data_IF_214031475262
#
_entry.id   IF_214031475262
#
_cell.length_a   1.000
_cell.length_b   1.000
_cell.length_c   1.000
_cell.angle_alpha   90.00
_cell.angle_beta   90.00
_cell.angle_gamma   90.00
#
_symmetry.space_group_name_H-M   'P 1'
#
loop_
_entity.id
_entity.type
_entity.pdbx_description
1 polymer ?
#
# COMPACT_ATOMS: atom_id res chain seq x y z
N UNK A 1 -13.57 -5.17 -19.47
CA UNK A 1 -12.83 -4.47 -18.62
C UNK A 1 -13.61 -5.43 -17.07
N UNK A 2 -12.91 -5.67 -16.45
CA UNK A 2 -13.08 -6.46 -14.96
C UNK A 2 -13.77 -5.76 -14.40
N UNK A 3 -13.50 -4.10 -13.91
CA UNK A 3 -13.87 -3.40 -13.05
C UNK A 3 -14.90 -2.59 -13.43
N UNK A 4 -15.86 -1.62 -12.65
CA UNK A 4 -16.97 -0.76 -12.98
C UNK A 4 -15.60 0.59 -12.78
N UNK A 5 -15.69 1.21 -13.80
CA UNK A 5 -14.48 2.80 -13.55
C UNK A 5 -14.97 3.71 -12.59
N UNK A 6 -16.49 3.25 -13.05
CA UNK A 6 -17.32 4.75 -12.27
C UNK A 6 -17.46 4.74 -10.44
N UNK A 7 -16.92 3.42 -10.32
CA UNK A 7 -16.98 2.93 -8.74
C UNK A 7 -15.17 2.74 -8.21
N UNK A 8 -14.40 3.33 -8.83
CA UNK A 8 -12.90 3.81 -8.08
C UNK A 8 -12.88 5.45 -8.33
N UNK A 9 -12.41 5.23 -6.87
CA UNK A 9 -12.03 6.44 -6.43
C UNK A 9 -10.84 6.82 -5.49
N UNK A 10 -10.41 5.74 -5.23
CA UNK A 10 -8.65 5.40 -4.75
C UNK A 10 -7.82 4.61 -5.71
N UNK A 11 -6.53 5.87 -5.57
CA UNK A 11 -5.51 5.03 -5.96
C UNK A 11 -3.89 5.45 -5.55
N UNK A 12 -3.02 4.82 -5.85
CA UNK A 12 -1.63 4.88 -4.83
C UNK A 12 -0.87 5.08 -6.18
N UNK A 13 0.45 5.98 -5.54
CA UNK A 13 1.51 6.70 -6.47
C UNK A 13 2.33 5.78 -6.13
N UNK A 14 2.80 5.09 -7.52
CA UNK A 14 4.27 4.45 -7.38
C UNK A 14 5.34 5.44 -6.24
N UNK A 15 5.71 4.49 -5.88
CA UNK A 15 6.51 4.87 -4.69
C UNK A 15 6.18 6.11 -3.33
N UNK A 16 5.18 6.09 -3.89
CA UNK A 16 4.30 7.02 -2.80
C UNK A 16 4.14 8.74 -2.69
N UNK A 17 3.00 9.01 -2.34
CA UNK A 17 2.78 10.65 -2.32
C UNK A 17 3.85 11.51 -2.01
N UNK A 18 4.91 10.96 -1.69
CA UNK A 18 6.12 12.15 -1.02
C UNK A 18 7.18 11.63 -1.98
N UNK A 19 7.12 10.76 -2.93
CA UNK A 19 8.55 10.09 -3.38
C UNK A 19 9.40 11.90 -4.46
N UNK A 20 10.46 11.47 -4.49
CA UNK A 20 11.43 12.11 -5.61
C UNK A 20 11.63 11.65 -6.42
N UNK A 21 11.72 10.79 -6.82
CA UNK A 21 11.89 9.98 -8.09
C UNK A 21 11.36 10.53 -9.49
N UNK A 22 9.74 10.25 -9.13
CA UNK A 22 9.11 11.56 -10.00
C UNK A 22 10.04 12.66 -10.84
N UNK A 23 10.77 13.44 -9.81
CA UNK A 23 11.22 14.62 -9.96
C UNK A 23 12.11 14.32 -11.65
N UNK A 24 12.87 13.48 -11.50
CA UNK A 24 13.64 13.34 -13.00
C UNK A 24 12.54 12.85 -14.25
N UNK A 25 11.53 13.05 -14.20
CA UNK A 25 10.36 12.60 -15.14
C UNK A 25 9.52 13.77 -15.51
N UNK A 26 9.02 14.51 -14.54
CA UNK A 26 8.17 15.10 -14.69
C UNK A 26 8.65 16.94 -13.84
N UNK A 27 10.18 16.76 -13.37
CA UNK A 27 9.92 17.86 -12.70
C UNK A 27 10.08 18.03 -11.02
N UNK A 28 10.21 19.15 -10.25
CA UNK A 28 9.94 19.39 -9.12
C UNK A 28 8.16 19.23 -8.13
N UNK A 29 7.76 19.88 -9.74
CA UNK A 29 5.93 20.40 -8.58
C UNK A 29 5.18 18.96 -9.16
N UNK A 30 6.07 17.91 -9.92
CA UNK A 30 4.63 16.96 -10.38
C UNK A 30 3.94 16.45 -9.68
N UNK A 31 4.51 16.18 -8.52
CA UNK A 31 3.33 15.34 -7.12
C UNK A 31 2.37 16.48 -7.21
N UNK A 32 2.69 17.34 -6.40
CA UNK A 32 1.94 18.35 -6.18
C UNK A 32 0.88 18.89 -7.08
N UNK A 33 0.92 18.70 -8.29
CA UNK A 33 0.13 18.77 -9.89
C UNK A 33 -0.88 17.46 -9.77
N UNK A 34 0.01 16.44 -9.91
CA UNK A 34 -0.87 15.35 -10.17
C UNK A 34 -1.85 15.10 -8.15
N UNK A 35 -1.40 15.31 -7.52
CA UNK A 35 -2.09 15.65 -6.15
C UNK A 35 -3.74 16.28 -6.46
N UNK A 36 -3.27 17.37 -6.94
CA UNK A 36 -4.59 18.49 -7.14
C UNK A 36 -5.30 17.75 -7.85
N UNK A 37 -4.82 17.57 -9.54
CA UNK A 37 -5.32 16.88 -10.81
C UNK A 37 -6.22 15.32 -10.13
N UNK A 38 -5.92 14.64 -9.17
CA UNK A 38 -6.23 13.28 -8.49
C UNK A 38 -7.90 14.12 -7.71
N UNK A 39 -7.74 15.29 -6.54
CA UNK A 39 -8.77 15.91 -5.84
C UNK A 39 -9.80 16.85 -6.74
N UNK A 40 -9.38 17.05 -8.23
CA UNK A 40 -10.44 17.36 -9.16
C UNK A 40 -10.94 16.96 -9.48
N UNK A 41 -10.58 15.21 -10.02
CA UNK A 41 -11.60 14.26 -10.49
C UNK A 41 -12.01 13.43 -9.76
N UNK A 42 -12.10 13.72 -7.98
CA UNK A 42 -12.69 12.90 -7.14
C UNK A 42 -12.18 11.65 -7.08
N UNK A 43 -10.61 11.68 -7.11
CA UNK A 43 -9.86 10.46 -6.60
C UNK A 43 -8.85 10.41 -5.35
N UNK A 44 -8.66 10.47 -4.28
CA UNK A 44 -8.06 10.01 -3.04
C UNK A 44 -6.59 9.24 -3.68
N UNK A 45 -5.93 9.54 -3.05
CA UNK A 45 -4.27 9.00 -3.23
C UNK A 45 -4.17 7.85 -1.70
N UNK A 46 -3.87 6.57 -1.37
CA UNK A 46 -3.71 6.12 -0.32
C UNK A 46 -2.35 5.58 -0.84
N UNK A 47 -1.20 6.39 0.84
CA UNK A 47 0.26 5.68 0.99
C UNK A 47 -0.88 4.61 1.61
N UNK A 48 1.09 4.99 2.73
CA UNK A 48 0.66 3.24 3.63
C UNK A 48 2.24 3.50 4.91
N UNK A 49 1.66 2.90 5.99
CA UNK A 49 2.52 2.80 7.38
C UNK A 49 3.25 2.33 7.65
N UNK A 50 2.87 1.00 6.85
CA UNK A 50 3.77 -0.41 6.82
C UNK A 50 4.05 -1.06 5.67
N UNK A 51 5.30 -1.47 5.56
CA UNK A 51 5.98 -1.68 4.25
C UNK A 51 6.74 -3.26 4.49
N UNK A 52 5.99 -4.29 3.95
CA UNK A 52 6.46 -5.31 3.70
C UNK A 52 7.81 -5.76 3.14
N UNK A 53 8.35 -5.18 2.70
CA UNK A 53 9.97 -5.16 1.98
C UNK A 53 9.98 -6.30 1.04
N UNK A 54 8.73 -6.40 0.42
CA UNK A 54 8.55 -7.94 -0.57
C UNK A 54 9.32 -7.64 -2.06
N UNK A 55 9.41 -6.08 -2.34
CA UNK A 55 9.88 -5.99 -3.95
C UNK A 55 11.29 -5.55 -3.74
N UNK A 56 11.95 -5.76 -2.51
CA UNK A 56 13.50 -5.46 -2.26
C UNK A 56 14.58 -6.37 -3.33
N UNK A 57 15.65 -6.18 -3.74
CA UNK A 57 16.53 -7.04 -4.47
C UNK A 57 16.62 -8.19 -3.53
N UNK A 58 17.25 -9.13 -3.57
CA UNK A 58 17.25 -10.43 -2.91
C UNK A 58 16.32 -11.47 -2.41
N UNK A 59 15.55 -11.18 -3.27
CA UNK A 59 13.64 -12.27 -3.00
C UNK A 59 13.09 -12.49 -1.76
N UNK A 60 13.48 -11.75 -1.03
CA UNK A 60 13.30 -12.10 0.78
C UNK A 60 12.48 -13.41 0.79
N UNK A 61 12.55 -14.23 1.61
CA UNK A 61 11.46 -15.39 2.22
C UNK A 61 10.18 -15.04 2.41
N UNK A 62 9.41 -15.71 2.72
CA UNK A 62 8.16 -15.55 3.21
C UNK A 62 8.38 -14.99 4.66
N UNK A 63 9.03 -15.92 5.64
CA UNK A 63 9.54 -15.46 7.34
C UNK A 63 9.99 -14.06 7.37
N UNK A 64 10.93 -13.46 6.30
CA UNK A 64 11.22 -12.28 6.66
C UNK A 64 10.37 -11.29 6.07
N UNK A 65 9.36 -11.36 5.40
CA UNK A 65 8.02 -10.68 4.71
C UNK A 65 7.59 -10.39 6.29
N UNK A 66 7.04 -11.69 6.44
CA UNK A 66 5.91 -12.19 7.71
C UNK A 66 7.01 -10.70 8.95
N UNK A 67 8.25 -11.20 9.15
CA UNK A 67 8.88 -10.44 10.42
C UNK A 67 8.75 -9.10 9.99
N UNK A 68 9.28 -8.28 8.65
CA UNK A 68 9.02 -6.88 8.69
C UNK A 68 7.56 -6.28 8.29
N UNK A 69 6.45 -7.17 8.52
CA UNK A 69 5.50 -6.23 8.51
C UNK A 69 5.15 -6.31 9.77
N UNK A 70 5.29 -7.44 11.05
CA UNK A 70 5.28 -7.27 12.43
C UNK A 70 6.13 -6.53 13.03
N UNK A 71 7.08 -6.42 12.54
CA UNK A 71 8.09 -5.16 12.87
C UNK A 71 7.81 -3.97 12.95
N UNK A 72 7.49 -3.21 11.70
CA UNK A 72 6.86 -2.27 11.25
C UNK A 72 5.41 -1.88 11.68
N UNK A 73 4.79 -2.78 12.31
CA UNK A 73 3.32 -2.30 12.38
C UNK A 73 3.85 -2.11 13.97
N UNK A 74 4.88 -2.84 14.92
CA UNK A 74 5.31 -2.18 16.25
C UNK A 74 3.96 -1.76 17.00
N UNK A 75 3.65 -0.74 17.80
CA UNK A 75 2.56 -0.33 18.27
C UNK A 75 0.97 0.33 17.47
N UNK A 76 1.24 0.45 16.63
CA UNK A 76 0.29 1.30 15.56
C UNK A 76 -1.29 0.42 15.35
N UNK A 77 -1.85 1.28 15.90
CA UNK A 77 -3.58 0.83 16.12
C UNK A 77 -4.38 1.04 14.69
N UNK A 78 -3.84 1.69 13.69
CA UNK A 78 -4.40 1.49 12.24
C UNK A 78 -3.05 1.74 11.25
N UNK A 79 -3.19 0.66 10.54
CA UNK A 79 -2.11 0.02 9.68
C UNK A 79 -2.25 0.34 8.13
N UNK A 80 -1.86 0.64 7.03
CA UNK A 80 -2.06 0.44 6.10
C UNK A 80 -0.85 -0.47 5.57
N UNK A 81 -0.73 -1.51 4.93
CA UNK A 81 0.07 -2.60 4.72
C UNK A 81 0.46 -2.28 3.28
N UNK A 82 1.82 -2.14 2.79
CA UNK A 82 2.33 -2.24 1.25
C UNK A 82 2.74 -3.61 0.81
N UNK A 83 2.23 -4.41 -0.18
CA UNK A 83 2.77 -5.56 -0.29
C UNK A 83 2.38 -5.39 -2.35
N UNK A 84 3.15 -6.43 -2.50
CA UNK A 84 3.21 -6.10 -3.69
C UNK A 84 2.47 -7.68 -4.35
N UNK A 85 1.75 -7.39 -5.33
CA UNK A 85 1.26 -9.10 -6.04
C UNK A 85 1.75 -9.57 -7.71
N UNK A 86 3.28 -9.54 -8.00
CA UNK A 86 3.63 -9.29 -8.76
C UNK A 86 4.56 -11.06 -9.17
N UNK A 87 4.70 -11.31 -10.76
CA UNK A 87 4.71 -12.46 -10.29
C UNK A 87 6.27 -13.15 -10.00
N UNK A 88 6.94 -11.99 -9.74
CA UNK A 88 8.61 -11.64 -9.03
C UNK A 88 8.37 -11.65 -7.47
N UNK A 89 7.41 -11.76 -6.69
CA UNK A 89 6.89 -11.55 -5.53
C UNK A 89 6.29 -12.76 -4.82
N UNK A 90 6.31 -13.86 -5.03
CA UNK A 90 5.52 -15.25 -4.82
C UNK A 90 5.40 -15.42 -3.63
N UNK A 91 6.71 -15.13 -2.92
CA UNK A 91 6.70 -15.55 -1.58
C UNK A 91 5.57 -14.18 -0.19
N UNK A 92 5.15 -12.82 -1.06
CA UNK A 92 3.94 -12.58 -0.29
C UNK A 92 3.13 -13.37 0.07
N UNK A 93 2.60 -14.04 -1.21
CA UNK A 93 1.58 -14.58 -1.08
C UNK A 93 1.23 -16.54 -0.12
N UNK A 94 2.62 -16.23 -0.39
CA UNK A 94 3.32 -17.55 0.85
C UNK A 94 3.11 -16.69 2.18
N UNK A 95 3.55 -15.49 2.48
CA UNK A 95 3.37 -15.15 3.75
C UNK A 95 1.75 -14.82 3.96
N UNK A 96 1.08 -14.38 3.83
CA UNK A 96 -0.16 -13.49 3.14
C UNK A 96 -0.86 -14.24 4.42
N UNK A 97 -1.05 -15.60 4.65
CA UNK A 97 -2.19 -16.00 5.67
C UNK A 97 -1.40 -16.06 6.92
N UNK A 98 -0.43 -15.88 7.23
CA UNK A 98 0.38 -15.91 8.30
C UNK A 98 0.39 -14.28 9.10
N UNK A 99 0.22 -13.57 8.14
CA UNK A 99 0.16 -11.77 8.54
C UNK A 99 -1.16 -11.77 8.84
N UNK A 100 -1.81 -12.11 8.37
CA UNK A 100 -3.74 -12.02 8.09
C UNK A 100 -3.78 -12.67 10.04
N UNK A 101 -3.38 -13.85 9.76
CA UNK A 101 -3.74 -14.27 11.25
C UNK A 101 -3.29 -13.60 12.38
N UNK A 102 -1.98 -13.34 12.16
CA UNK A 102 -0.93 -12.15 13.29
C UNK A 102 -1.30 -11.21 13.35
N UNK A 103 -2.70 -10.76 12.81
CA UNK A 103 -2.94 -9.14 12.65
C UNK A 103 -4.68 -9.50 13.68
N UNK A 104 -5.17 -10.51 12.63
CA UNK A 104 -6.01 -11.39 13.77
C UNK A 104 -6.11 -11.66 15.04
N UNK A 105 -5.16 -11.85 15.94
CA UNK A 105 -4.55 -12.48 16.96
C UNK A 105 -4.43 -11.23 17.64
N UNK A 106 -3.64 -10.39 16.94
CA UNK A 106 -3.39 -9.12 17.75
C UNK A 106 -4.38 -8.22 18.13
N UNK A 107 -5.56 -8.18 17.65
CA UNK A 107 -6.78 -7.55 17.75
C UNK A 107 -6.86 -6.28 16.88
N UNK A 108 -6.75 -6.59 15.61
CA UNK A 108 -6.93 -5.79 13.91
C UNK A 108 -8.15 -6.54 13.65
N UNK A 109 -8.80 -5.16 13.16
CA UNK A 109 -10.33 -5.37 12.82
C UNK A 109 -9.62 -5.12 11.07
N UNK A 110 -10.37 -6.11 10.18
CA UNK A 110 -9.92 -5.52 8.47
C UNK A 110 -11.10 -4.47 8.60
N UNK A 111 -10.56 -3.54 7.46
CA UNK A 111 -11.36 -3.18 6.50
C UNK A 111 -11.20 -2.41 5.54
N UNK A 112 -11.77 -2.38 4.12
CA UNK A 112 -11.62 -2.20 3.00
C UNK A 112 -11.50 -0.89 2.97
N UNK A 113 -10.34 0.05 2.25
CA UNK A 113 -9.88 1.37 1.61
C UNK A 113 -11.07 2.51 2.03
N UNK A 114 -12.31 1.71 1.62
CA UNK A 114 -13.22 2.61 1.00
C UNK A 114 -13.99 3.32 3.08
N UNK A 115 -13.82 1.80 3.53
CA UNK A 115 -14.37 1.79 5.13
C UNK A 115 -13.14 2.41 6.28
N UNK A 116 -11.79 2.26 5.63
CA UNK A 116 -11.13 2.84 6.57
C UNK A 116 -10.88 4.53 6.08
N UNK A 117 -11.11 4.68 4.97
CA UNK A 117 -10.44 5.80 4.58
C UNK A 117 -11.53 6.57 3.57
N UNK A 118 -12.95 7.03 4.65
CA UNK A 118 -14.25 7.45 3.86
C UNK A 118 -14.05 8.45 2.73
N UNK A 119 -14.76 8.30 1.53
CA UNK A 119 -14.78 9.91 0.72
C UNK A 119 -15.25 10.95 1.71
N UNK A 120 -15.30 11.79 2.43
CA UNK A 120 -15.72 12.79 2.93
C UNK A 120 -16.35 13.76 1.91
#
# INVERSE_FOLDING_TARGET
PYVNTASLHYLRFPGGSTNTVSRRYGGRGVMAELKQQCAEKGYAYVDWNVCAEDAVGGKPSAGTIYRNVVRETGKQTQCIVLMHDSSTTRTTAEALPDIIRWYADNGYTFLTVAEALPLG
#
